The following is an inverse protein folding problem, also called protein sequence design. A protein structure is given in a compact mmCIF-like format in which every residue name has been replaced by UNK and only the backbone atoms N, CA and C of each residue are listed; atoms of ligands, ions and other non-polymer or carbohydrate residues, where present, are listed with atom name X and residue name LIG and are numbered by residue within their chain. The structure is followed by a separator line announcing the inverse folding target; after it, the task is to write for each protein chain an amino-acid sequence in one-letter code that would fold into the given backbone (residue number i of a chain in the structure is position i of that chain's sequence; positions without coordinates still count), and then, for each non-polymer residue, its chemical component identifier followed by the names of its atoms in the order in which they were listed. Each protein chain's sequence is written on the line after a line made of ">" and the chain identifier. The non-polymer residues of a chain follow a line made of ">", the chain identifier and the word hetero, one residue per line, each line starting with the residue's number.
data_IF_424237254154
#
_entry.id   IF_424237254154
#
_cell.length_a   1.000
_cell.length_b   1.000
_cell.length_c   1.000
_cell.angle_alpha   90.00
_cell.angle_beta   90.00
_cell.angle_gamma   90.00
#
_symmetry.space_group_name_H-M   'P 1'
#
loop_
_entity.id
_entity.type
_entity.pdbx_description
1 polymer ?
#
# COMPACT_ATOMS: atom_id res chain seq x y z
N UNK A 1 -4.68 26.46 -13.12
CA UNK A 1 -3.59 26.24 -13.08
C UNK A 1 -3.78 25.13 -11.48
N UNK A 2 -4.16 23.72 -11.82
CA UNK A 2 -4.06 23.32 -10.39
C UNK A 2 -2.76 21.96 -10.46
N UNK A 3 -2.42 22.14 -9.21
CA UNK A 3 -1.52 21.46 -8.86
C UNK A 3 -1.60 20.13 -9.16
N UNK A 4 -1.32 19.13 -10.34
CA UNK A 4 -1.71 17.72 -10.20
C UNK A 4 -0.59 16.78 -9.52
N UNK A 5 -0.50 17.28 -8.48
CA UNK A 5 0.38 16.39 -7.62
C UNK A 5 -0.81 15.81 -6.87
N UNK A 6 -1.49 14.57 -7.08
CA UNK A 6 -2.15 13.74 -6.24
C UNK A 6 -1.59 13.38 -5.04
N UNK A 7 -1.86 14.14 -3.84
CA UNK A 7 -1.74 13.76 -2.47
C UNK A 7 -2.74 12.71 -2.34
N UNK A 8 -2.92 11.75 -2.45
CA UNK A 8 -3.69 10.15 -2.01
C UNK A 8 -3.26 10.43 -0.48
N UNK A 9 -4.64 11.30 0.30
CA UNK A 9 -4.33 11.52 1.41
C UNK A 9 -4.99 10.07 1.93
N UNK A 10 -3.96 9.09 2.36
CA UNK A 10 -3.93 8.32 3.25
C UNK A 10 -4.69 8.28 4.58
N UNK A 11 -5.71 7.25 4.89
CA UNK A 11 -6.67 6.92 5.86
C UNK A 11 -5.76 6.64 7.17
N UNK A 12 -4.71 5.54 6.52
CA UNK A 12 -3.92 5.10 7.22
C UNK A 12 -2.24 4.65 6.97
N UNK A 13 -1.48 4.93 7.64
CA UNK A 13 -0.24 4.11 7.00
C UNK A 13 0.49 3.41 7.98
N UNK A 14 1.05 2.43 7.34
CA UNK A 14 2.08 1.83 7.71
C UNK A 14 3.62 1.36 7.13
N UNK A 15 4.55 1.74 8.16
CA UNK A 15 5.76 1.37 7.32
C UNK A 15 5.88 -0.26 7.94
N UNK A 16 7.09 -0.50 6.42
CA UNK A 16 6.88 -2.30 6.37
C UNK A 16 8.62 -2.39 5.62
N UNK A 17 9.23 -1.32 6.10
CA UNK A 17 10.44 -0.80 5.44
C UNK A 17 11.33 -2.10 6.67
N UNK A 18 12.53 -3.05 5.86
CA UNK A 18 13.37 -3.62 6.74
C UNK A 18 12.61 -5.02 6.74
N UNK A 19 12.06 -5.08 6.44
CA UNK A 19 10.71 -6.47 6.26
C UNK A 19 11.21 -6.96 4.87
N UNK A 20 11.55 -7.94 5.19
CA UNK A 20 11.42 -8.97 4.07
C UNK A 20 10.40 -9.87 3.95
N UNK A 21 10.12 -10.01 2.43
CA UNK A 21 8.87 -11.47 2.28
C UNK A 21 8.66 -11.84 3.12
N UNK A 22 7.66 -12.22 3.50
CA UNK A 22 6.41 -11.96 3.29
C UNK A 22 5.79 -11.04 4.09
N UNK A 23 6.65 -10.43 4.90
CA UNK A 23 5.85 -9.57 6.34
C UNK A 23 5.59 -8.24 6.10
N UNK A 24 5.79 -8.05 4.73
CA UNK A 24 4.79 -6.30 4.20
C UNK A 24 3.33 -6.55 3.76
N UNK A 25 3.52 -7.56 3.24
CA UNK A 25 2.25 -7.71 2.96
C UNK A 25 1.43 -8.38 3.81
N UNK A 26 1.49 -8.62 4.93
CA UNK A 26 0.86 -9.19 6.66
C UNK A 26 1.00 -7.79 6.97
N UNK A 27 1.63 -7.35 7.33
CA UNK A 27 1.47 -5.58 7.89
C UNK A 27 0.24 -4.86 6.78
N UNK A 28 0.16 -5.03 5.74
CA UNK A 28 -0.55 -4.22 4.97
C UNK A 28 -2.29 -5.17 5.15
N UNK A 29 -2.12 -6.53 5.51
CA UNK A 29 -3.84 -7.25 5.81
C UNK A 29 -4.26 -6.94 6.74
N UNK A 30 -3.45 -7.03 8.01
CA UNK A 30 -3.46 -5.87 9.29
C UNK A 30 -4.07 -4.93 9.22
N UNK A 31 -3.39 -3.92 8.93
CA UNK A 31 -4.26 -2.61 8.83
C UNK A 31 -5.70 -2.63 8.19
N UNK A 32 -5.37 -2.84 6.57
CA UNK A 32 -6.85 -3.24 5.96
C UNK A 32 -7.94 -3.94 6.50
N UNK A 33 -7.78 -4.76 7.45
CA UNK A 33 -8.26 -5.59 8.46
C UNK A 33 -8.98 -4.43 9.35
N UNK A 34 -8.51 -3.79 9.77
CA UNK A 34 -8.66 -2.42 10.89
C UNK A 34 -9.96 -1.53 10.56
N UNK A 35 -9.76 -1.99 9.07
CA UNK A 35 -10.52 -0.65 8.52
C UNK A 35 -11.72 -0.46 7.77
N UNK A 36 -12.41 0.73 7.45
CA UNK A 36 -13.08 0.36 6.79
C UNK A 36 -13.24 0.65 5.34
N UNK A 37 -14.33 -0.04 4.94
CA UNK A 37 -14.82 -0.25 3.28
C UNK A 37 -14.96 1.50 2.82
N UNK A 38 -13.38 1.58 1.90
CA UNK A 38 -13.46 3.03 1.34
C UNK A 38 -12.28 3.72 1.42
N UNK A 39 -12.22 3.48 2.83
CA UNK A 39 -10.66 3.87 3.66
C UNK A 39 -9.41 3.50 2.41
N UNK A 40 -8.28 4.65 2.63
CA UNK A 40 -6.96 4.57 1.07
C UNK A 40 -5.94 4.06 2.60
N UNK A 41 -5.07 3.14 2.43
CA UNK A 41 -4.09 2.58 3.12
C UNK A 41 -2.75 2.96 2.30
N UNK A 42 -2.03 3.67 3.02
CA UNK A 42 -0.55 3.65 2.57
C UNK A 42 0.57 3.04 3.07
N UNK A 43 1.21 2.04 2.17
CA UNK A 43 1.89 1.14 2.99
C UNK A 43 3.58 1.34 2.37
N UNK A 44 4.91 1.69 3.39
CA UNK A 44 5.70 1.49 2.74
C UNK A 44 7.07 0.50 2.80
N UNK A 45 7.67 -0.14 1.47
CA UNK A 45 8.02 -1.10 2.19
C UNK A 45 9.20 -0.87 0.98
N UNK A 46 10.82 -1.47 2.17
CA UNK A 46 11.92 -1.61 0.83
C UNK A 46 11.93 -2.88 -0.31
N UNK A 47 11.46 -3.65 0.13
CA UNK A 47 11.81 -4.87 -0.75
C UNK A 47 10.98 -4.78 -2.30
N UNK A 48 11.74 -5.43 -3.24
CA UNK A 48 11.38 -5.00 -4.66
C UNK A 48 10.00 -5.98 -5.14
N UNK A 49 10.44 -7.16 -3.97
CA UNK A 49 9.49 -8.51 -4.04
C UNK A 49 8.00 -8.00 -3.89
N UNK A 50 7.91 -7.36 -2.96
CA UNK A 50 6.64 -6.86 -2.33
C UNK A 50 5.58 -5.36 -3.43
N UNK A 51 6.14 -5.13 -4.31
CA UNK A 51 5.30 -4.74 -5.54
C UNK A 51 4.04 -5.46 -6.27
N UNK A 52 4.65 -7.23 -6.44
CA UNK A 52 3.55 -8.18 -6.97
C UNK A 52 2.80 -8.30 -5.77
N UNK A 53 3.54 -8.76 -4.74
CA UNK A 53 2.68 -9.07 -3.65
C UNK A 53 1.61 -8.49 -3.13
N UNK A 54 1.54 -6.83 -3.36
CA UNK A 54 0.80 -6.45 -2.26
C UNK A 54 -0.11 -6.10 -3.55
N UNK A 55 0.08 -5.88 -4.96
CA UNK A 55 -0.51 -5.96 -6.00
C UNK A 55 -1.65 -7.00 -6.09
N UNK A 56 -1.29 -8.40 -6.03
CA UNK A 56 -1.91 -9.38 -6.33
C UNK A 56 -2.83 -9.80 -4.84
N UNK A 57 -2.32 -9.12 -3.86
CA UNK A 57 -3.43 -9.74 -2.57
C UNK A 57 -4.35 -8.09 -2.85
N UNK A 58 -4.02 -7.30 -3.28
CA UNK A 58 -4.81 -6.32 -3.36
C UNK A 58 -6.35 -6.47 -4.03
N UNK A 59 -5.93 -7.56 -5.26
CA UNK A 59 -6.73 -7.99 -6.26
C UNK A 59 -7.51 -9.00 -5.68
N UNK A 60 -6.70 -9.93 -5.15
CA UNK A 60 -7.55 -10.98 -4.48
C UNK A 60 -8.59 -11.15 -3.22
N UNK A 61 -7.92 -10.14 -2.64
CA UNK A 61 -8.35 -9.96 -1.43
C UNK A 61 -9.93 -8.98 -1.55
N UNK A 62 -10.07 -8.36 -2.85
CA UNK A 62 -11.02 -7.01 -3.32
C UNK A 62 -10.73 -5.78 -2.88
N UNK A 63 -9.32 -5.30 -2.66
CA UNK A 63 -8.94 -4.03 -2.83
C UNK A 63 -8.46 -3.49 -3.87
N UNK A 64 -8.55 -2.39 -3.51
CA UNK A 64 -8.16 -1.69 -5.07
C UNK A 64 -6.66 -0.63 -4.59
N UNK A 65 -5.38 -1.06 -5.98
CA UNK A 65 -4.05 -0.16 -5.71
C UNK A 65 -4.77 0.83 -6.64
N UNK A 66 -4.61 1.83 -6.03
CA UNK A 66 -4.84 3.11 -6.07
C UNK A 66 -3.53 3.61 -7.29
N UNK A 67 -2.68 3.75 -6.49
CA UNK A 67 -0.99 4.25 -6.69
C UNK A 67 0.46 3.39 -6.16
N UNK A 68 1.08 2.80 -7.22
CA UNK A 68 2.22 2.60 -6.05
C UNK A 68 3.61 3.45 -7.00
N UNK A 69 4.72 3.84 -6.35
CA UNK A 69 5.43 4.50 -6.76
C UNK A 69 6.50 3.92 -5.77
N UNK A 70 7.76 3.92 -6.55
CA UNK A 70 9.40 3.56 -5.97
C UNK A 70 10.03 4.78 -6.27
N UNK A 71 11.04 5.25 -4.97
CA UNK A 71 11.51 6.40 -4.45
C UNK A 71 12.95 5.74 -3.60
N UNK A 72 13.81 6.05 -4.34
CA UNK A 72 15.04 6.07 -3.99
C UNK A 72 15.28 4.58 -3.38
N UNK A 73 14.87 3.82 -3.46
CA UNK A 73 15.21 1.96 -3.11
C UNK A 73 13.53 2.00 -2.19
N UNK A 74 13.05 2.87 -1.58
CA UNK A 74 11.63 2.72 -1.13
C UNK A 74 10.78 2.82 -2.25
N UNK A 75 9.43 1.59 -1.75
CA UNK A 75 8.38 1.25 -2.20
C UNK A 75 7.29 1.71 -1.55
N UNK A 76 6.06 2.41 -2.46
CA UNK A 76 5.19 3.17 -1.95
C UNK A 76 4.19 2.92 -2.59
N UNK A 77 2.80 2.24 -1.64
CA UNK A 77 1.68 1.82 -2.32
C UNK A 77 0.56 2.54 -1.73
N UNK A 78 -0.48 2.82 -2.17
CA UNK A 78 -1.66 2.96 -1.71
C UNK A 78 -2.89 2.22 -2.19
N UNK A 79 -3.58 1.28 -1.17
CA UNK A 79 -4.42 0.98 -1.46
C UNK A 79 -5.83 1.08 -0.26
N UNK A 80 -6.73 1.27 -1.22
CA UNK A 80 -8.33 1.43 -0.89
C UNK A 80 -8.86 -0.06 -0.38
N UNK A 81 -9.45 0.29 0.72
CA UNK A 81 -10.03 -1.01 1.16
C UNK A 81 -11.65 -0.89 0.70
N UNK A 82 -11.65 -2.63 -0.34
CA UNK A 82 -12.69 -2.72 -0.93
C UNK A 82 -14.15 -3.05 -0.08
#
# INVERSE_FOLDING_TARGET
>A
MFDEKSELQADQAVDARGLSCPLPLLRAKVALNGMQAGQLLYVRATDAGSQRDIARFAELAGHSLLQSEERDGEFHYWLRKG
#
